data_IF_715356059944
#
_entry.id   IF_715356059944
#
_cell.length_a   1.000
_cell.length_b   1.000
_cell.length_c   1.000
_cell.angle_alpha   90.00
_cell.angle_beta   90.00
_cell.angle_gamma   90.00
#
_symmetry.space_group_name_H-M   'P 1'
#
loop_
_entity.id
_entity.type
_entity.pdbx_description
1 polymer ?
#
# COMPACT_ATOMS: atom_id res chain seq x y z
N UNK A 1 23.28 50.48 68.30
CA UNK A 1 23.27 49.39 67.88
C UNK A 1 21.54 49.57 67.33
N UNK A 2 21.11 50.70 67.05
CA UNK A 2 19.79 49.90 66.18
C UNK A 2 19.70 49.59 64.51
N UNK A 3 20.50 50.41 63.92
CA UNK A 3 20.59 50.11 62.54
C UNK A 3 20.81 48.76 61.96
N UNK A 4 21.42 47.97 62.50
CA UNK A 4 21.70 46.43 62.19
C UNK A 4 20.18 45.76 62.22
N UNK A 5 19.51 46.03 63.13
CA UNK A 5 17.88 45.40 63.80
C UNK A 5 16.89 45.76 62.03
N UNK A 6 17.09 46.82 61.43
CA UNK A 6 15.91 47.32 60.35
C UNK A 6 16.49 46.43 58.72
N UNK A 7 17.63 46.88 59.01
CA UNK A 7 18.05 45.91 57.42
C UNK A 7 18.08 44.14 57.33
N UNK A 8 17.88 43.44 58.73
CA UNK A 8 17.56 42.46 58.83
C UNK A 8 15.96 42.08 58.65
N UNK A 9 14.91 43.20 59.43
CA UNK A 9 13.34 43.22 59.00
C UNK A 9 13.24 42.94 57.25
N UNK A 10 13.96 44.20 56.91
CA UNK A 10 13.63 44.83 55.22
C UNK A 10 14.28 43.00 54.39
N UNK A 11 14.99 42.80 54.94
CA UNK A 11 15.60 41.23 54.33
C UNK A 11 14.99 40.41 54.10
N UNK A 12 14.28 40.43 55.43
CA UNK A 12 12.86 39.02 55.33
C UNK A 12 12.06 39.14 55.12
N UNK A 13 11.64 40.29 54.73
CA UNK A 13 10.42 40.98 54.08
C UNK A 13 10.80 40.97 52.54
N UNK A 14 12.26 40.85 51.62
CA UNK A 14 12.25 41.13 50.69
C UNK A 14 12.94 39.20 50.13
N UNK A 15 13.23 38.39 51.04
CA UNK A 15 12.96 36.91 51.03
C UNK A 15 11.74 36.32 51.01
N UNK A 16 10.61 37.31 51.75
CA UNK A 16 9.27 36.17 52.06
C UNK A 16 8.87 36.47 50.45
N UNK A 17 8.38 38.17 49.99
CA UNK A 17 7.96 38.25 48.60
C UNK A 17 9.01 37.30 47.92
N UNK A 18 10.24 37.00 47.56
CA UNK A 18 10.57 36.52 46.73
C UNK A 18 9.97 34.71 47.28
N UNK A 19 9.44 34.32 47.48
CA UNK A 19 8.98 32.95 48.26
C UNK A 19 7.71 32.85 47.95
N UNK A 20 6.99 34.16 48.21
CA UNK A 20 5.43 34.04 47.25
C UNK A 20 5.69 34.08 45.82
N UNK A 21 6.45 34.66 45.41
CA UNK A 21 6.43 35.08 43.97
C UNK A 21 6.95 33.54 42.81
N UNK A 22 7.19 32.96 43.94
CA UNK A 22 7.88 31.69 43.34
C UNK A 22 7.08 30.47 43.29
N UNK A 23 5.65 30.86 44.10
CA UNK A 23 4.14 29.84 43.99
C UNK A 23 3.64 30.03 42.48
N UNK A 24 4.04 30.45 41.43
CA UNK A 24 3.26 30.21 39.93
C UNK A 24 1.82 28.94 40.18
N UNK A 25 1.25 29.65 40.23
CA UNK A 25 -0.40 28.57 39.91
C UNK A 25 0.08 28.20 38.85
N UNK A 26 0.36 26.90 38.56
CA UNK A 26 0.50 26.41 36.77
C UNK A 26 -0.96 26.09 37.10
N UNK A 27 -1.59 26.74 36.00
CA UNK A 27 -3.33 26.52 35.82
C UNK A 27 -3.17 25.39 34.56
N UNK A 28 -3.32 24.14 35.28
CA UNK A 28 -3.62 23.09 34.46
C UNK A 28 -4.75 23.37 33.74
N UNK A 29 -4.72 23.47 32.48
CA UNK A 29 -6.05 23.23 31.36
C UNK A 29 -6.47 22.02 31.07
N UNK A 30 -7.42 22.10 31.73
CA UNK A 30 -8.31 20.30 30.96
C UNK A 30 -9.39 21.02 29.85
N UNK A 31 -9.45 19.87 28.67
CA UNK A 31 -10.59 20.25 27.83
C UNK A 31 -11.89 20.29 28.60
N UNK A 32 -12.47 21.14 28.74
CA UNK A 32 -14.13 21.07 29.16
C UNK A 32 -14.68 20.20 28.26
N UNK A 33 -14.98 20.49 27.07
CA UNK A 33 -15.88 20.13 25.74
C UNK A 33 -15.32 20.33 24.40
N UNK A 34 -15.96 19.52 23.92
CA UNK A 34 -14.92 19.22 22.66
C UNK A 34 -16.71 18.84 21.71
N UNK A 35 -17.10 19.92 20.71
CA UNK A 35 -18.18 19.96 19.89
C UNK A 35 -17.58 19.57 18.55
N UNK A 36 -18.32 18.82 18.23
CA UNK A 36 -18.41 18.60 16.47
C UNK A 36 -19.07 17.94 15.37
N UNK A 37 -19.07 18.36 14.87
CA UNK A 37 -20.44 17.69 13.69
C UNK A 37 -19.85 17.29 12.43
N UNK A 38 -20.27 16.03 11.83
CA UNK A 38 -19.78 15.82 10.94
C UNK A 38 -20.67 16.79 9.50
N UNK A 39 -19.64 17.27 8.59
CA UNK A 39 -20.08 17.28 7.26
C UNK A 39 -19.91 16.39 6.13
N UNK A 40 -21.09 16.07 5.73
CA UNK A 40 -20.83 14.99 4.61
C UNK A 40 -20.31 15.95 3.34
N UNK A 41 -19.14 15.25 2.90
CA UNK A 41 -18.57 15.50 1.56
C UNK A 41 -19.27 14.61 0.38
N UNK A 42 -20.90 14.91 0.00
CA UNK A 42 -21.71 14.97 -0.90
C UNK A 42 -21.66 15.53 -2.32
N UNK A 43 -22.78 15.29 -2.80
CA UNK A 43 -22.97 16.67 -4.09
C UNK A 43 -23.97 17.46 -3.83
N UNK A 44 -24.66 17.78 -2.77
CA UNK A 44 -25.06 18.86 -2.22
C UNK A 44 -24.02 20.06 -2.48
N UNK A 45 -22.78 19.77 -2.39
CA UNK A 45 -21.89 20.67 -2.37
C UNK A 45 -21.59 20.97 -3.72
N UNK A 46 -21.90 20.11 -4.85
CA UNK A 46 -21.79 20.65 -6.17
C UNK A 46 -22.47 21.47 -6.79
N UNK A 47 -23.63 21.77 -6.12
CA UNK A 47 -24.50 23.02 -6.47
C UNK A 47 -24.03 24.52 -6.32
N UNK A 48 -23.44 25.03 -5.33
CA UNK A 48 -22.70 26.53 -5.36
C UNK A 48 -21.01 25.96 -5.17
N UNK A 49 -20.50 25.86 -6.44
CA UNK A 49 -18.85 25.35 -6.12
C UNK A 49 -18.42 27.13 -6.06
N UNK A 50 -17.11 26.94 -5.56
CA UNK A 50 -16.66 27.90 -5.36
C UNK A 50 -15.89 28.57 -6.56
N UNK A 51 -16.07 29.80 -6.81
CA UNK A 51 -16.36 30.28 -8.36
C UNK A 51 -14.61 30.65 -8.26
N UNK A 52 -13.63 31.14 -7.19
CA UNK A 52 -12.06 31.24 -7.64
C UNK A 52 -11.19 29.78 -7.64
N UNK A 53 -11.98 29.25 -6.52
CA UNK A 53 -11.67 27.59 -6.80
C UNK A 53 -11.15 27.30 -8.36
N UNK A 54 -12.57 26.83 -8.75
CA UNK A 54 -12.63 26.69 -10.33
C UNK A 54 -11.96 27.01 -11.49
N UNK A 55 -11.98 29.00 -11.09
CA UNK A 55 -11.03 29.89 -12.04
C UNK A 55 -9.44 29.26 -12.30
N UNK A 56 -9.12 29.09 -10.57
CA UNK A 56 -7.80 28.45 -10.50
C UNK A 56 -7.78 27.10 -11.06
N UNK A 57 -8.29 26.22 -11.67
CA UNK A 57 -8.33 24.79 -11.26
C UNK A 57 -8.58 24.62 -13.34
N UNK A 58 -9.41 25.52 -13.65
CA UNK A 58 -9.85 25.29 -14.85
C UNK A 58 -9.00 25.34 -15.99
N UNK A 59 -7.49 25.76 -16.00
CA UNK A 59 -6.44 26.00 -17.11
C UNK A 59 -5.83 24.64 -17.13
N UNK A 60 -5.67 23.87 -15.65
CA UNK A 60 -5.24 22.62 -15.84
C UNK A 60 -6.15 21.09 -15.88
N UNK A 61 -7.10 21.85 -15.85
CA UNK A 61 -8.28 20.64 -16.02
C UNK A 61 -8.06 20.09 -17.01
N UNK A 62 -8.77 20.96 -18.56
CA UNK A 62 -8.95 20.32 -19.61
C UNK A 62 -7.63 19.10 -20.05
N UNK A 63 -6.21 19.66 -19.74
CA UNK A 63 -4.86 19.09 -19.93
C UNK A 63 -4.47 17.59 -18.95
N UNK A 64 -5.43 17.54 -18.05
CA UNK A 64 -5.62 16.50 -16.85
C UNK A 64 -6.76 15.68 -17.32
N UNK A 65 -8.01 16.15 -17.77
CA UNK A 65 -8.97 15.11 -18.28
C UNK A 65 -8.46 14.47 -19.57
N UNK A 66 -7.72 15.14 -20.87
CA UNK A 66 -7.46 14.75 -21.67
C UNK A 66 -6.88 13.50 -21.27
N UNK A 67 -5.73 13.59 -20.81
CA UNK A 67 -4.74 12.54 -20.60
C UNK A 67 -5.35 11.24 -19.22
N UNK A 68 -6.10 11.43 -18.65
CA UNK A 68 -6.60 10.97 -18.14
C UNK A 68 -7.44 10.24 -17.98
N UNK A 69 -8.78 10.61 -19.09
CA UNK A 69 -9.76 9.77 -19.87
C UNK A 69 -9.61 9.36 -20.91
N UNK A 70 -8.54 9.29 -21.52
CA UNK A 70 -8.12 7.95 -22.72
C UNK A 70 -8.10 6.49 -21.95
N UNK A 71 -8.66 6.02 -23.15
CA UNK A 71 -9.40 4.72 -22.52
C UNK A 71 -8.07 3.96 -23.18
N UNK A 72 -7.86 3.05 -22.10
CA UNK A 72 -6.46 1.97 -22.70
C UNK A 72 -7.11 0.40 -23.00
N UNK A 73 -7.90 0.54 -22.40
CA UNK A 73 -8.74 -1.05 -22.59
C UNK A 73 -10.41 -1.64 -22.23
N UNK A 74 -10.70 -2.67 -22.73
CA UNK A 74 -11.84 -2.69 -21.79
C UNK A 74 -11.87 -3.90 -20.67
N UNK A 75 -12.67 -4.06 -19.20
CA UNK A 75 -12.46 -4.97 -18.51
C UNK A 75 -13.95 -5.66 -19.14
N UNK A 76 -14.00 -6.71 -18.90
CA UNK A 76 -14.70 -7.93 -19.29
C UNK A 76 -15.84 -7.76 -18.32
N UNK A 77 -15.35 -7.89 -16.84
CA UNK A 77 -16.21 -7.99 -15.66
C UNK A 77 -15.42 -6.91 -14.80
N UNK A 78 -16.23 -6.67 -13.89
CA UNK A 78 -16.09 -6.08 -12.46
C UNK A 78 -14.78 -6.96 -11.47
N UNK A 79 -13.56 -6.48 -10.94
CA UNK A 79 -12.94 -7.14 -10.17
C UNK A 79 -12.26 -6.43 -9.08
N UNK A 80 -12.61 -6.74 -7.99
CA UNK A 80 -12.50 -5.75 -6.83
C UNK A 80 -11.01 -6.91 -5.64
N UNK A 81 -11.02 -6.41 -5.00
CA UNK A 81 -9.30 -6.49 -3.93
C UNK A 81 -10.23 -6.67 -2.65
N UNK A 82 -9.68 -7.67 -2.19
CA UNK A 82 -9.90 -8.89 -0.73
C UNK A 82 -9.08 -9.42 -0.43
N UNK A 83 -8.90 -9.70 0.42
CA UNK A 83 -8.12 -11.22 1.11
C UNK A 83 -9.25 -12.88 1.60
N UNK A 84 -8.68 -13.82 1.10
CA UNK A 84 -7.68 -14.06 1.31
C UNK A 84 -7.18 -14.30 -0.07
N UNK A 85 -7.87 -14.38 -1.63
CA UNK A 85 -7.31 -13.87 -2.56
C UNK A 85 -8.50 -12.97 -3.58
N UNK A 86 -8.06 -12.43 -4.57
CA UNK A 86 -9.51 -11.79 -5.22
C UNK A 86 -8.58 -11.47 -6.68
N UNK A 87 -9.98 -11.48 -7.31
CA UNK A 87 -9.51 -11.40 -9.05
C UNK A 87 -8.57 -10.34 -9.11
N UNK A 88 -8.79 -8.73 -9.06
CA UNK A 88 -7.61 -8.01 -9.03
C UNK A 88 -6.46 -8.68 -8.40
N UNK A 89 -6.42 -8.38 -7.33
CA UNK A 89 -5.08 -9.12 -6.74
C UNK A 89 -4.20 -10.23 -7.59
N UNK A 90 -4.91 -11.15 -8.01
CA UNK A 90 -4.48 -11.86 -8.57
C UNK A 90 -3.65 -11.51 -10.00
N UNK A 91 -4.61 -10.38 -10.39
CA UNK A 91 -4.32 -10.05 -12.26
C UNK A 91 -3.14 -9.14 -11.72
N UNK A 92 -2.79 -8.22 -10.80
CA UNK A 92 -2.00 -7.55 -10.68
C UNK A 92 -0.20 -8.51 -10.19
N UNK A 93 -0.85 -9.82 -9.28
CA UNK A 93 0.58 -10.76 -9.30
C UNK A 93 1.03 -11.18 -10.28
N UNK A 94 -0.25 -11.39 -11.44
CA UNK A 94 0.23 -12.14 -12.37
C UNK A 94 1.29 -11.16 -13.90
N UNK A 95 1.06 -10.01 -13.61
CA UNK A 95 1.98 -8.61 -14.15
C UNK A 95 3.18 -8.40 -13.71
N UNK A 96 3.54 -8.58 -12.32
CA UNK A 96 4.33 -8.71 -11.75
C UNK A 96 5.06 -9.58 -11.99
N UNK A 97 4.72 -10.89 -11.51
CA UNK A 97 5.80 -12.14 -12.57
C UNK A 97 5.54 -11.95 -13.65
N UNK A 98 5.19 -11.26 -14.72
CA UNK A 98 5.60 -12.04 -16.21
C UNK A 98 6.02 -10.79 -16.54
N UNK A 99 6.49 -9.20 -15.57
CA UNK A 99 7.17 -8.95 -15.76
C UNK A 99 8.62 -8.58 -15.46
N UNK A 100 9.01 -9.43 -14.78
CA UNK A 100 10.12 -10.32 -14.28
C UNK A 100 10.99 -10.62 -15.42
N UNK A 101 10.45 -11.22 -16.51
CA UNK A 101 11.01 -11.80 -17.81
C UNK A 101 11.75 -10.85 -18.11
N UNK A 102 11.89 -9.41 -18.45
CA UNK A 102 12.49 -8.67 -18.61
C UNK A 102 14.22 -8.28 -17.83
N UNK A 103 14.16 -8.71 -16.98
CA UNK A 103 15.07 -8.97 -16.08
C UNK A 103 15.73 -10.91 -16.22
N UNK A 104 14.94 -11.55 -16.12
CA UNK A 104 15.27 -13.24 -16.04
C UNK A 104 15.56 -13.80 -17.47
N UNK A 105 14.71 -13.40 -18.35
CA UNK A 105 14.74 -13.84 -20.29
C UNK A 105 13.30 -14.83 -19.61
N UNK A 106 12.22 -14.65 -19.04
CA UNK A 106 11.45 -15.86 -18.49
C UNK A 106 10.62 -15.18 -17.00
N UNK A 107 9.10 -15.49 -17.03
CA UNK A 107 8.30 -14.92 -16.10
C UNK A 107 9.39 -15.59 -14.45
N UNK A 108 9.07 -15.12 -13.64
CA UNK A 108 9.90 -15.26 -12.15
C UNK A 108 8.85 -17.11 -11.68
N UNK A 109 9.46 -17.42 -10.59
CA UNK A 109 8.48 -18.52 -10.42
C UNK A 109 7.15 -18.08 -9.36
N UNK A 110 7.45 -16.75 -8.75
CA UNK A 110 5.81 -16.54 -7.77
C UNK A 110 5.99 -14.85 -8.25
N UNK A 111 5.01 -14.73 -8.38
CA UNK A 111 4.41 -13.23 -8.33
C UNK A 111 4.11 -12.50 -7.08
N UNK A 112 4.31 -11.24 -6.33
CA UNK A 112 3.68 -11.06 -5.22
C UNK A 112 3.35 -9.71 -5.02
N UNK A 113 1.71 -9.01 -4.75
CA UNK A 113 1.61 -7.70 -4.51
C UNK A 113 0.51 -7.69 -3.14
N UNK A 114 1.09 -6.35 -2.48
CA UNK A 114 0.30 -6.31 -1.21
C UNK A 114 -1.14 -5.78 -1.76
N UNK A 115 -2.57 -6.18 -1.44
CA UNK A 115 -3.65 -5.90 -1.32
C UNK A 115 -3.83 -4.48 -0.98
N UNK A 116 -3.21 -4.09 0.31
CA UNK A 116 -3.15 -2.24 0.70
C UNK A 116 -2.46 -1.73 -0.35
N UNK A 117 -1.81 -2.17 -1.07
CA UNK A 117 -1.16 -1.14 -2.22
C UNK A 117 -2.23 -1.08 -3.38
N UNK A 118 -3.65 -1.68 -3.19
CA UNK A 118 -4.06 -1.49 -4.77
C UNK A 118 -5.71 -0.91 -4.36
N UNK A 119 -6.02 0.39 -4.20
CA UNK A 119 -6.69 1.54 -3.65
C UNK A 119 -8.27 1.47 -4.25
N UNK A 120 -8.16 0.75 -5.79
CA UNK A 120 -9.90 0.89 -6.28
C UNK A 120 -10.33 -0.96 -6.47
N UNK A 121 -11.06 -0.92 -7.26
CA UNK A 121 -11.62 -1.64 -8.13
C UNK A 121 -11.67 -1.25 -9.07
N UNK A 122 -11.62 -2.19 -10.04
CA UNK A 122 -11.81 -2.14 -11.80
C UNK A 122 -13.15 -2.56 -11.80
N UNK A 123 -14.21 -1.38 -12.49
CA UNK A 123 -15.37 -1.70 -13.27
C UNK A 123 -15.24 -2.09 -14.22
N UNK A 124 -16.44 -3.16 -14.31
CA UNK A 124 -16.31 -3.42 -15.94
C UNK A 124 -17.11 -2.38 -16.93
N UNK A 125 -16.59 -2.60 -18.48
CA UNK A 125 -16.55 -1.56 -18.90
C UNK A 125 -15.26 -0.58 -19.22
N UNK A 126 -15.15 0.24 -20.60
CA UNK A 126 -13.39 1.39 -20.41
C UNK A 126 -12.73 1.31 -18.82
N UNK A 127 -11.52 1.15 -19.57
CA UNK A 127 -10.30 1.11 -18.33
C UNK A 127 -9.15 2.59 -19.19
N UNK A 128 -9.81 3.29 -18.31
CA UNK A 128 -9.10 5.04 -18.81
C UNK A 128 -7.65 4.95 -17.99
N UNK A 129 -6.93 6.22 -18.20
CA UNK A 129 -5.67 5.81 -17.56
C UNK A 129 -5.48 6.46 -16.35
N UNK A 130 -6.90 7.05 -15.60
CA UNK A 130 -7.36 7.53 -14.47
C UNK A 130 -7.64 6.70 -13.60
N UNK A 131 -8.48 5.17 -13.84
CA UNK A 131 -8.87 4.13 -13.67
C UNK A 131 -7.01 3.30 -13.11
N UNK A 132 -6.84 3.48 -13.99
CA UNK A 132 -5.34 2.75 -13.63
C UNK A 132 -4.45 3.26 -12.34
N UNK A 133 -4.25 4.96 -12.62
CA UNK A 133 -4.12 5.32 -11.31
C UNK A 133 -4.36 5.25 -9.52
N UNK A 134 -6.06 4.80 -10.01
CA UNK A 134 -6.71 5.56 -9.03
C UNK A 134 -6.27 4.05 -8.20
N UNK A 135 -6.50 2.85 -8.86
CA UNK A 135 -6.28 1.04 -8.92
C UNK A 135 -4.76 1.38 -8.31
N UNK A 136 -4.05 1.63 -8.74
CA UNK A 136 -2.62 1.81 -8.40
C UNK A 136 -1.58 3.57 -8.28
N UNK A 137 -1.93 4.04 -7.39
CA UNK A 137 -1.60 5.11 -7.13
C UNK A 137 -0.42 5.51 -6.29
N UNK A 138 0.36 4.80 -6.02
CA UNK A 138 2.06 4.59 -5.78
C UNK A 138 3.16 4.88 -6.68
N UNK A 139 4.20 5.19 -6.60
CA UNK A 139 5.43 4.95 -7.52
C UNK A 139 6.29 4.07 -7.08
N UNK A 140 5.07 2.56 -6.99
CA UNK A 140 6.21 1.52 -6.63
C UNK A 140 6.74 0.49 -7.93
N UNK A 141 8.50 0.22 -7.73
CA UNK A 141 8.51 -0.29 -8.80
C UNK A 141 8.67 -1.82 -8.66
N UNK A 142 8.98 -2.34 -9.48
CA UNK A 142 9.25 -3.69 -10.01
C UNK A 142 10.55 -4.06 -9.31
N UNK A 143 10.70 -5.38 -8.61
CA UNK A 143 12.24 -5.89 -8.17
C UNK A 143 11.81 -6.95 -8.08
N UNK A 144 12.85 -7.66 -9.32
CA UNK A 144 13.05 -9.33 -8.70
C UNK A 144 14.00 -9.58 -7.76
N UNK A 145 13.63 -10.62 -7.47
CA UNK A 145 14.05 -11.36 -6.29
C UNK A 145 14.58 -12.43 -6.44
N UNK A 146 15.71 -13.27 -5.40
CA UNK A 146 16.11 -14.85 -5.09
C UNK A 146 15.99 -15.18 -4.01
N UNK A 147 15.22 -16.02 -3.48
CA UNK A 147 15.24 -16.50 -2.53
C UNK A 147 15.44 -18.11 -2.50
N UNK A 148 16.19 -18.29 -1.09
CA UNK A 148 16.30 -19.47 -0.59
C UNK A 148 14.83 -20.14 -0.78
N UNK A 149 14.18 -21.84 -0.81
CA UNK A 149 13.43 -22.50 -0.46
C UNK A 149 12.86 -22.42 0.81
N UNK A 150 14.37 -22.04 1.95
CA UNK A 150 13.80 -21.83 3.77
C UNK A 150 13.25 -20.19 3.58
N UNK A 151 13.71 -19.30 2.94
CA UNK A 151 13.13 -17.90 2.70
C UNK A 151 11.65 -18.15 2.32
N UNK A 152 11.93 -18.54 1.11
CA UNK A 152 10.38 -18.93 0.73
C UNK A 152 9.49 -18.87 1.51
N UNK A 153 9.40 -20.23 2.27
CA UNK A 153 8.73 -20.45 3.03
C UNK A 153 8.42 -19.86 4.18
N UNK A 154 9.08 -18.97 4.19
CA UNK A 154 9.21 -17.72 5.27
C UNK A 154 8.36 -16.73 4.87
N UNK A 155 8.24 -16.50 3.82
CA UNK A 155 7.30 -15.61 3.04
C UNK A 155 6.04 -16.23 2.88
N UNK A 156 5.90 -17.29 2.58
CA UNK A 156 4.75 -17.82 2.65
C UNK A 156 3.82 -17.89 4.12
N UNK A 157 4.45 -17.85 5.11
CA UNK A 157 3.97 -17.65 6.36
C UNK A 157 3.87 -16.08 6.82
N UNK A 158 4.74 -15.17 5.72
CA UNK A 158 4.62 -13.70 6.26
C UNK A 158 2.60 -13.31 5.92
N UNK A 159 2.89 -14.11 4.61
CA UNK A 159 1.65 -14.04 3.78
C UNK A 159 0.33 -14.21 4.36
N UNK A 160 0.46 -15.72 5.03
CA UNK A 160 -0.66 -16.15 5.83
C UNK A 160 -0.66 -15.52 7.01
N UNK A 161 0.14 -15.20 7.56
CA UNK A 161 -0.03 -14.23 8.92
C UNK A 161 -1.18 -13.02 8.71
N UNK A 162 -1.22 -11.96 7.57
CA UNK A 162 -1.91 -11.15 6.69
C UNK A 162 -3.04 -11.78 6.49
N UNK A 163 -3.28 -12.50 6.49
CA UNK A 163 -4.98 -13.64 5.56
C UNK A 163 -4.84 -13.53 4.02
N UNK A 164 -3.78 -13.74 3.52
CA UNK A 164 -3.50 -13.65 2.52
C UNK A 164 -2.87 -12.45 1.92
N UNK A 165 -2.59 -12.38 0.56
CA UNK A 165 -2.01 -11.12 -0.52
C UNK A 165 -2.63 -11.61 -1.76
N UNK A 166 -1.97 -10.44 -2.64
CA UNK A 166 -1.96 -11.34 -4.23
C UNK A 166 -1.03 -11.66 -4.76
N UNK A 167 -0.76 -13.22 -5.14
CA UNK A 167 0.33 -13.92 -5.18
C UNK A 167 -0.21 -14.67 -7.16
N UNK A 168 1.03 -14.83 -7.50
CA UNK A 168 1.00 -15.90 -8.63
C UNK A 168 2.01 -17.23 -8.94
N UNK A 169 1.97 -17.94 -9.05
CA UNK A 169 2.44 -19.27 -9.15
C UNK A 169 3.15 -19.65 -8.01
N UNK A 170 2.25 -19.30 -6.97
CA UNK A 170 2.42 -19.90 -5.62
C UNK A 170 0.72 -20.24 -5.02
N UNK A 171 0.47 -20.98 -4.47
CA UNK A 171 -0.52 -22.00 -3.90
C UNK A 171 -0.38 -22.27 -2.49
N UNK A 172 -1.34 -21.53 -1.29
CA UNK A 172 -1.06 -21.56 -0.72
C UNK A 172 -2.37 -22.01 0.22
N UNK A 173 -2.51 -22.38 1.66
CA UNK A 173 -3.39 -22.86 2.76
C UNK A 173 -3.36 -22.52 4.07
N UNK A 174 -3.99 -21.63 4.20
CA UNK A 174 -4.33 -20.88 5.56
C UNK A 174 -5.24 -20.99 6.84
N UNK A 175 -5.27 -20.97 7.97
CA UNK A 175 -5.49 -20.99 8.95
C UNK A 175 -6.56 -19.58 8.99
N UNK A 176 -7.47 -19.45 9.95
CA UNK A 176 -8.40 -18.38 10.18
C UNK A 176 -7.60 -17.85 11.06
N UNK A 177 -6.34 -18.26 12.16
CA UNK A 177 -5.39 -17.65 12.68
C UNK A 177 -4.17 -17.36 12.24
N UNK A 178 -3.93 -17.33 10.83
CA UNK A 178 -3.25 -16.83 10.01
C UNK A 178 -2.03 -17.76 9.71
N UNK A 179 -1.94 -18.79 10.21
CA UNK A 179 -1.19 -20.09 10.27
C UNK A 179 -1.23 -20.62 8.83
N UNK A 180 -0.08 -20.80 8.19
CA UNK A 180 0.26 -21.61 6.86
C UNK A 180 0.09 -22.98 7.30
N UNK A 181 -0.59 -23.54 6.42
CA UNK A 181 -0.91 -25.12 6.63
C UNK A 181 -0.11 -25.58 5.60
N UNK A 182 0.07 -24.85 4.28
CA UNK A 182 0.50 -25.92 2.94
C UNK A 182 0.75 -24.60 1.92
N UNK A 183 2.15 -24.68 1.51
CA UNK A 183 2.49 -24.22 0.45
C UNK A 183 3.41 -24.65 -0.86
N UNK A 184 2.78 -24.00 -2.04
CA UNK A 184 3.30 -24.81 -3.19
C UNK A 184 3.75 -23.87 -4.03
N UNK A 185 4.80 -24.11 -5.16
CA UNK A 185 5.03 -23.34 -6.43
C UNK A 185 4.80 -23.82 -7.61
N UNK A 186 4.17 -23.73 -8.39
CA UNK A 186 4.07 -24.59 -9.57
C UNK A 186 3.77 -25.79 -9.60
N UNK A 187 2.21 -25.62 -8.15
CA UNK A 187 1.92 -27.21 -7.82
C UNK A 187 3.06 -27.95 -7.35
N UNK A 188 3.83 -27.75 -7.02
CA UNK A 188 5.04 -28.53 -6.19
C UNK A 188 4.91 -28.35 -4.66
N UNK A 189 5.54 -28.75 -4.07
CA UNK A 189 6.08 -28.25 -2.51
C UNK A 189 7.23 -27.73 -2.33
N UNK A 190 8.14 -27.15 -1.93
CA UNK A 190 8.58 -25.90 -2.00
C UNK A 190 10.05 -26.64 -1.38
N UNK A 191 11.43 -26.90 -2.13
CA UNK A 191 12.21 -27.51 -1.85
C UNK A 191 13.45 -26.53 -1.09
N UNK A 192 13.91 -27.05 0.16
CA UNK A 192 14.56 -26.17 0.88
C UNK A 192 15.75 -25.67 0.29
N UNK A 193 16.16 -26.78 -0.51
CA UNK A 193 17.63 -26.92 -1.10
C UNK A 193 17.93 -25.85 -2.47
N UNK A 194 16.71 -25.56 -2.97
CA UNK A 194 16.42 -24.41 -4.17
C UNK A 194 16.37 -23.67 -4.02
N UNK A 195 16.67 -22.21 -4.83
CA UNK A 195 16.38 -21.39 -5.26
C UNK A 195 15.41 -21.17 -5.99
N UNK A 196 14.25 -19.59 -5.57
CA UNK A 196 13.26 -19.13 -6.09
C UNK A 196 13.23 -18.18 -6.60
N UNK A 197 12.62 -17.55 -7.79
CA UNK A 197 12.66 -16.04 -7.80
C UNK A 197 11.19 -15.41 -7.86
N UNK A 198 11.40 -14.59 -7.39
CA UNK A 198 10.31 -13.92 -6.98
C UNK A 198 9.89 -11.86 -7.21
N UNK A 199 9.05 -12.31 -8.44
CA UNK A 199 8.71 -10.44 -8.90
C UNK A 199 7.72 -9.79 -7.84
N UNK A 200 8.07 -8.99 -7.42
CA UNK A 200 7.45 -8.03 -6.39
C UNK A 200 7.67 -6.68 -6.73
N UNK A 201 7.27 -5.65 -5.63
CA UNK A 201 7.84 -3.99 -5.51
C UNK A 201 8.81 -3.97 -4.49
N UNK A 202 8.96 -2.62 -5.05
CA UNK A 202 10.37 -2.48 -4.27
C UNK A 202 10.04 -1.79 -2.36
N UNK A 203 8.82 -1.40 -2.26
CA UNK A 203 8.15 -1.40 -1.02
C UNK A 203 8.11 -2.62 -0.43
N UNK A 204 7.47 -3.87 -0.93
CA UNK A 204 7.94 -5.23 -0.11
C UNK A 204 9.18 -5.58 -0.11
N UNK A 205 9.92 -5.87 -1.07
CA UNK A 205 11.25 -5.90 -1.21
C UNK A 205 12.01 -5.65 -0.29
N UNK A 206 11.68 -4.22 1.00
CA UNK A 206 12.30 -3.63 2.12
C UNK A 206 11.53 -4.20 3.45
N UNK A 207 11.03 -5.51 3.19
CA UNK A 207 10.58 -5.82 4.43
C UNK A 207 8.77 -5.41 4.73
N UNK A 208 8.54 -4.22 4.04
CA UNK A 208 7.61 -3.67 4.46
C UNK A 208 6.42 -4.59 4.30
N UNK A 209 5.25 -4.23 4.93
CA UNK A 209 4.22 -4.97 5.44
C UNK A 209 4.01 -6.55 5.78
N UNK A 210 5.50 -6.87 6.53
CA UNK A 210 5.72 -7.76 7.65
C UNK A 210 6.79 -8.92 6.34
N UNK A 211 6.98 -8.59 5.60
CA UNK A 211 7.52 -9.33 4.35
C UNK A 211 9.14 -9.66 4.44
N UNK A 212 9.52 -9.38 5.41
CA UNK A 212 10.86 -10.17 6.39
C UNK A 212 11.67 -10.84 5.47
N UNK A 213 11.14 -11.53 5.22
CA UNK A 213 11.94 -13.21 4.26
C UNK A 213 12.22 -12.50 3.14
N UNK A 214 11.92 -11.41 2.29
CA UNK A 214 11.90 -10.48 1.04
C UNK A 214 13.65 -10.25 0.94
N UNK A 215 13.66 -9.32 2.29
CA UNK A 215 15.00 -8.64 2.58
C UNK A 215 16.03 -9.37 2.64
N UNK A 216 15.94 -10.72 2.78
CA UNK A 216 17.25 -12.25 2.97
C UNK A 216 17.13 -12.33 1.20
N UNK A 217 16.63 -12.04 0.31
CA UNK A 217 17.05 -12.13 -1.17
C UNK A 217 18.82 -12.12 -1.32
N UNK A 218 19.27 -13.51 -1.96
CA UNK A 218 20.30 -13.27 -2.49
C UNK A 218 20.85 -12.38 -3.42
N UNK A 219 19.83 -12.38 -4.54
CA UNK A 219 20.10 -11.14 -5.37
C UNK A 219 19.00 -10.39 -5.24
N UNK A 220 18.81 -9.14 -5.85
CA UNK A 220 17.80 -8.23 -6.14
C UNK A 220 18.16 -7.36 -7.46
N UNK A 221 17.21 -7.34 -8.14
CA UNK A 221 17.34 -6.09 -9.27
C UNK A 221 15.88 -5.52 -9.30
N UNK A 222 16.17 -4.10 -9.23
CA UNK A 222 15.36 -3.43 -9.65
C UNK A 222 15.07 -2.99 -10.94
N UNK A 223 14.79 -2.88 -11.98
CA UNK A 223 15.10 -2.10 -13.22
C UNK A 223 14.23 -0.56 -13.04
N UNK A 224 15.02 0.52 -13.57
CA UNK A 224 14.95 1.64 -13.64
C UNK A 224 13.86 1.94 -14.39
N UNK A 225 12.68 2.67 -14.02
CA UNK A 225 11.36 2.88 -14.43
C UNK A 225 10.15 2.06 -14.97
N UNK A 226 10.25 0.53 -14.41
CA UNK A 226 9.55 -0.27 -14.10
C UNK A 226 8.57 -0.22 -13.00
N UNK A 227 7.89 1.03 -13.50
CA UNK A 227 6.46 1.17 -12.36
C UNK A 227 5.54 -0.01 -12.03
N UNK A 228 5.13 -0.41 -11.09
CA UNK A 228 3.80 -1.22 -10.97
C UNK A 228 3.07 -0.94 -11.93
N UNK A 229 2.48 0.53 -11.78
CA UNK A 229 1.58 0.99 -12.64
C UNK A 229 1.77 1.53 -14.04
N UNK A 230 2.66 1.47 -14.34
CA UNK A 230 2.95 1.72 -16.00
C UNK A 230 2.87 0.01 -16.82
N UNK A 231 3.99 -1.08 -15.85
CA UNK A 231 3.88 -2.31 -16.62
C UNK A 231 2.09 -2.86 -16.15
N UNK A 232 1.23 -2.59 -15.43
CA UNK A 232 -0.08 -2.59 -15.39
C UNK A 232 -0.77 -2.09 -16.79
N UNK A 233 -0.66 -0.63 -16.88
CA UNK A 233 -1.20 -0.04 -18.18
C UNK A 233 -0.62 -0.94 -19.63
N UNK A 234 0.93 -1.26 -19.43
CA UNK A 234 1.41 -1.82 -20.70
C UNK A 234 0.60 -3.37 -21.00
N UNK A 235 0.13 -4.00 -19.88
CA UNK A 235 -0.34 -5.12 -19.69
C UNK A 235 -2.27 -5.08 -20.31
N UNK A 236 -2.92 -4.18 -20.00
CA UNK A 236 -3.76 -3.40 -20.17
C UNK A 236 -3.89 -3.58 -21.95
N UNK A 237 -2.45 -2.50 -22.42
CA UNK A 237 -2.79 -2.09 -23.84
C UNK A 237 -2.67 -3.50 -24.98
N UNK A 238 -1.51 -3.90 -24.27
CA UNK A 238 -1.04 -5.29 -25.23
C UNK A 238 -2.28 -6.37 -25.31
N UNK A 239 -3.13 -6.47 -23.92
CA UNK A 239 -4.32 -7.22 -24.25
C UNK A 239 -5.35 -6.86 -25.18
N UNK A 240 -5.51 -5.17 -25.06
CA UNK A 240 -6.28 -4.77 -26.17
C UNK A 240 -6.28 -4.79 -27.40
N UNK A 241 -4.25 -4.52 -27.58
CA UNK A 241 -3.72 -4.57 -29.21
C UNK A 241 -4.38 -6.23 -29.70
N UNK A 242 -4.31 -6.89 -28.39
CA UNK A 242 -4.29 -8.36 -29.39
C UNK A 242 -6.45 -8.99 -29.30
N UNK A 243 -6.95 -7.79 -28.96
CA UNK A 243 -8.80 -7.91 -29.18
C UNK A 243 -8.98 -8.97 -27.94
N UNK A 244 -8.32 -8.74 -27.01
CA UNK A 244 -8.83 -9.24 -25.70
C UNK A 244 -9.22 -8.29 -24.67
N UNK A 245 -10.25 -8.58 -24.09
CA UNK A 245 -10.70 -7.75 -22.52
C UNK A 245 -10.10 -7.92 -21.22
N UNK A 246 -9.67 -7.61 -20.58
CA UNK A 246 -9.36 -7.66 -19.23
C UNK A 246 -10.78 -8.44 -17.96
N UNK A 247 -9.77 -9.81 -17.84
CA UNK A 247 -10.78 -10.29 -16.63
C UNK A 247 -9.97 -11.16 -16.06
N UNK A 248 -10.16 -11.28 -14.80
CA UNK A 248 -9.33 -12.45 -13.64
C UNK A 248 -10.80 -12.96 -12.85
N UNK A 249 -10.26 -13.61 -12.22
CA UNK A 249 -11.16 -14.54 -11.10
C UNK A 249 -10.44 -15.25 -10.26
N UNK A 250 -11.46 -15.51 -8.94
CA UNK A 250 -10.43 -16.34 -8.03
C UNK A 250 -10.15 -18.07 -8.34
N UNK A 251 -8.73 -18.19 -8.52
CA UNK A 251 -8.42 -19.83 -9.00
C UNK A 251 -8.01 -20.42 -7.95
N UNK A 252 -8.20 -20.11 -6.07
CA UNK A 252 -7.98 -20.76 -5.45
C UNK A 252 -6.23 -20.46 -4.99
N UNK A 253 -5.88 -19.63 -5.28
CA UNK A 253 -4.08 -19.45 -4.95
C UNK A 253 -4.03 -19.35 -3.64
N UNK A 254 -4.82 -18.84 -2.83
CA UNK A 254 -5.19 -18.60 -1.41
C UNK A 254 -6.35 -18.93 -0.55
N UNK A 255 -6.17 -20.72 -0.26
CA UNK A 255 -7.14 -20.93 0.24
C UNK A 255 -7.32 -21.04 2.19
N UNK A 256 -8.39 -20.32 2.42
CA UNK A 256 -8.68 -20.53 4.15
C UNK A 256 -9.45 -21.93 4.63
N UNK A 257 -9.04 -22.43 5.27
CA UNK A 257 -9.51 -23.32 5.96
C UNK A 257 -10.15 -23.03 7.10
N UNK A 258 -11.24 -22.98 7.81
CA UNK A 258 -11.94 -23.01 8.52
C UNK A 258 -11.80 -23.64 9.41
#
# INVERSE_FOLDING_TARGET
MEKKNTYSKWMAVVLLACVCGLVSCRAEYEVAKVEGTRVAMDATWDAEPDKDALALLEPYKAGVDSVMGEVKGVAAVSMDRFRPESPLSNLIADVLRQAAAGVLGRPADVGLVNVGGIRNVLTEGNITTQNIYEILPFENSLCVLTLGGADLKELCANIAARGGEGVSGLNLVIDAEGHLLEAKVGGQAIDEGRTYTVGTIDFLAEGNDGMAALTRASQRQCPEGATLRGLFMDYVERETAAGRKIEARIEGRVVMKK
#
